data_IF_760591841295
#
_entry.id   IF_760591841295
#
_cell.length_a   1.000
_cell.length_b   1.000
_cell.length_c   1.000
_cell.angle_alpha   90.00
_cell.angle_beta   90.00
_cell.angle_gamma   90.00
#
_symmetry.space_group_name_H-M   'P 1'
#
loop_
_entity.id
_entity.type
_entity.pdbx_description
1 polymer ?
#
# COMPACT_ATOMS: atom_id res chain seq x y z
N UNK A 1 16.37 18.09 31.03
CA UNK A 1 16.87 18.64 29.82
C UNK A 1 16.56 17.45 28.91
N UNK A 2 15.22 17.75 27.76
CA UNK A 2 15.12 16.73 27.39
C UNK A 2 15.58 16.92 25.18
N UNK A 3 16.10 15.89 24.81
CA UNK A 3 16.80 16.08 23.29
C UNK A 3 15.17 15.75 22.49
N UNK A 4 14.36 17.01 21.78
CA UNK A 4 13.67 16.49 20.53
C UNK A 4 14.24 16.20 19.77
N UNK A 5 14.54 15.00 19.61
CA UNK A 5 15.59 13.92 18.83
C UNK A 5 14.89 14.12 17.57
N UNK A 6 15.17 14.31 16.23
CA UNK A 6 14.66 14.40 15.35
C UNK A 6 14.19 13.17 14.70
N UNK A 7 13.59 12.47 14.38
CA UNK A 7 13.68 10.80 14.08
C UNK A 7 15.12 10.64 13.07
N UNK A 8 16.02 10.10 13.37
CA UNK A 8 16.89 9.70 12.59
C UNK A 8 16.68 8.90 11.49
N UNK A 9 16.25 9.78 10.26
CA UNK A 9 16.03 9.23 9.25
C UNK A 9 17.96 8.76 8.52
N UNK A 10 18.07 7.73 8.01
CA UNK A 10 19.18 7.22 7.09
C UNK A 10 19.41 8.40 6.03
N UNK A 11 20.79 9.09 5.96
CA UNK A 11 21.18 9.68 5.40
C UNK A 11 21.81 9.09 4.16
N UNK A 12 21.99 9.01 2.51
CA UNK A 12 22.93 8.36 2.16
C UNK A 12 23.02 9.71 0.64
N UNK A 13 24.48 9.39 0.89
CA UNK A 13 24.94 10.00 -0.70
C UNK A 13 24.52 9.60 -1.92
N UNK A 14 24.24 10.18 -3.08
CA UNK A 14 23.69 9.65 -4.29
C UNK A 14 24.63 8.77 -4.89
N UNK A 15 25.61 9.64 -4.90
CA UNK A 15 27.12 9.21 -5.41
C UNK A 15 27.55 7.47 -4.48
N UNK A 16 27.37 7.18 -3.18
CA UNK A 16 27.18 6.11 -2.95
C UNK A 16 26.33 5.26 -3.64
N UNK A 17 24.99 5.59 -3.91
CA UNK A 17 24.47 4.76 -4.76
C UNK A 17 24.51 3.75 -5.67
N UNK A 18 25.64 4.32 -6.08
CA UNK A 18 25.89 4.36 -8.28
C UNK A 18 26.77 2.76 -7.72
N UNK A 19 26.63 1.75 -8.66
CA UNK A 19 27.51 1.11 -8.55
C UNK A 19 28.63 1.12 -9.65
N UNK A 20 29.68 1.25 -8.31
CA UNK A 20 30.83 0.66 -9.55
C UNK A 20 31.48 -0.26 -10.67
N UNK A 21 31.68 -0.59 -11.58
CA UNK A 21 31.99 -1.28 -12.56
C UNK A 21 32.30 -2.43 -11.24
N UNK A 22 32.39 -3.86 -11.61
CA UNK A 22 32.97 -5.11 -11.01
C UNK A 22 32.11 -5.14 -9.41
N UNK A 23 32.86 -6.18 -8.25
CA UNK A 23 32.00 -6.35 -7.18
C UNK A 23 31.67 -4.71 -6.40
N UNK A 24 30.51 -4.91 -5.94
CA UNK A 24 30.18 -3.71 -5.06
C UNK A 24 30.94 -3.63 -3.95
N UNK A 25 31.28 -2.21 -3.89
CA UNK A 25 32.16 -1.72 -2.39
C UNK A 25 31.41 -1.64 -0.89
N UNK A 26 32.32 -1.42 -0.25
CA UNK A 26 31.49 -1.64 1.00
C UNK A 26 31.11 0.03 1.17
N UNK A 27 31.25 1.08 0.86
CA UNK A 27 30.26 1.79 0.86
C UNK A 27 28.89 2.07 0.00
N UNK A 28 29.23 1.35 -1.03
CA UNK A 28 27.64 0.83 -1.96
C UNK A 28 26.88 0.17 -0.88
N UNK A 29 27.27 -0.98 -0.34
CA UNK A 29 26.72 -1.67 0.68
C UNK A 29 26.24 -1.47 1.74
N UNK A 30 27.20 -0.30 2.28
CA UNK A 30 26.74 0.35 3.76
C UNK A 30 25.64 1.53 3.35
N UNK A 31 25.33 2.42 2.31
CA UNK A 31 24.46 3.30 1.60
C UNK A 31 23.66 2.55 1.34
N UNK A 32 23.36 1.19 0.64
CA UNK A 32 21.86 0.22 0.11
C UNK A 32 21.32 -0.09 1.70
N UNK A 33 22.11 -0.94 2.41
CA UNK A 33 21.36 -1.36 3.82
C UNK A 33 20.65 0.12 4.84
N UNK A 34 21.29 1.48 4.73
CA UNK A 34 21.31 2.66 5.25
C UNK A 34 19.89 2.55 4.49
N UNK A 35 19.64 3.07 3.52
CA UNK A 35 18.48 3.36 2.33
C UNK A 35 17.82 2.21 2.95
N UNK A 36 17.61 1.06 2.94
CA UNK A 36 16.81 -0.20 2.74
C UNK A 36 16.11 0.21 4.35
N UNK A 37 17.28 0.28 5.35
CA UNK A 37 16.52 0.27 6.77
C UNK A 37 15.75 1.69 6.73
N UNK A 38 16.36 2.65 6.58
CA UNK A 38 15.42 4.23 6.84
C UNK A 38 13.59 3.72 5.89
N UNK A 39 13.40 3.26 4.97
CA UNK A 39 12.69 2.86 4.23
C UNK A 39 12.17 2.11 4.90
N UNK A 40 12.34 0.94 5.90
CA UNK A 40 11.67 0.02 6.08
C UNK A 40 10.61 0.50 7.75
N UNK A 41 11.97 1.31 8.41
CA UNK A 41 11.46 2.24 9.20
C UNK A 41 10.96 2.98 9.51
N UNK A 42 10.79 3.81 8.36
CA UNK A 42 10.37 5.15 8.25
C UNK A 42 9.55 5.40 7.32
N UNK A 43 9.55 4.58 6.44
CA UNK A 43 9.15 4.35 4.85
C UNK A 43 9.40 5.93 3.90
N UNK A 44 10.40 6.46 4.87
CA UNK A 44 11.28 7.85 3.93
C UNK A 44 12.46 7.08 4.42
N UNK A 45 13.64 8.18 3.45
CA UNK A 45 14.92 8.22 3.66
C UNK A 45 15.51 9.46 3.08
N UNK A 46 16.70 9.92 3.81
CA UNK A 46 17.01 11.38 2.46
C UNK A 46 18.16 11.01 1.59
N UNK A 47 17.80 11.51 0.76
CA UNK A 47 19.23 11.60 -0.20
C UNK A 47 20.19 12.85 -0.40
N UNK A 48 21.64 12.53 -0.52
CA UNK A 48 22.31 14.10 -0.37
C UNK A 48 22.79 13.84 -1.81
N UNK A 49 22.61 14.96 -2.59
CA UNK A 49 22.68 15.18 -3.91
C UNK A 49 24.18 16.37 -4.11
N UNK A 50 24.69 16.14 -5.31
CA UNK A 50 26.32 16.91 -5.28
C UNK A 50 26.07 18.19 -5.00
N UNK A 51 27.04 19.08 -5.09
CA UNK A 51 26.78 20.36 -4.68
C UNK A 51 26.11 21.59 -6.28
N UNK A 52 26.43 21.23 -7.19
CA UNK A 52 25.93 21.38 -8.49
C UNK A 52 24.35 21.36 -8.25
N UNK A 53 23.83 19.77 -7.65
CA UNK A 53 22.50 19.75 -8.48
C UNK A 53 21.62 20.35 -7.39
N UNK A 54 22.07 20.38 -5.44
CA UNK A 54 21.66 21.26 -5.23
C UNK A 54 21.53 22.82 -5.34
N UNK A 55 22.34 23.26 -5.53
CA UNK A 55 22.28 24.46 -6.27
C UNK A 55 20.76 24.67 -7.31
N UNK A 56 20.57 23.72 -8.42
CA UNK A 56 19.75 23.41 -9.61
C UNK A 56 18.64 23.35 -8.89
N UNK A 57 18.30 22.77 -7.74
CA UNK A 57 17.07 22.56 -6.79
C UNK A 57 16.51 23.98 -6.10
N UNK A 58 17.73 24.61 -5.65
CA UNK A 58 17.49 25.77 -4.81
C UNK A 58 17.16 27.04 -5.90
N UNK A 59 17.43 27.00 -7.14
CA UNK A 59 16.80 27.80 -8.19
C UNK A 59 15.74 27.33 -8.62
N UNK A 60 15.27 25.86 -8.73
CA UNK A 60 13.94 25.66 -9.05
C UNK A 60 13.07 26.02 -8.48
N UNK A 61 13.08 25.36 -6.93
CA UNK A 61 12.24 26.26 -6.35
C UNK A 61 12.11 27.57 -5.95
N UNK A 62 13.04 28.10 -5.99
CA UNK A 62 12.75 29.86 -6.31
C UNK A 62 11.77 30.41 -6.99
N UNK A 63 12.44 29.92 -8.67
CA UNK A 63 11.62 30.15 -9.64
C UNK A 63 10.38 29.28 -9.23
N UNK A 64 9.76 27.91 -8.91
CA UNK A 64 8.49 27.76 -8.40
C UNK A 64 7.51 28.79 -7.38
N UNK A 65 8.40 29.32 -6.91
CA UNK A 65 7.77 30.25 -5.67
C UNK A 65 7.33 31.57 -6.46
N UNK A 66 8.33 32.03 -7.57
CA UNK A 66 8.03 32.93 -8.04
C UNK A 66 6.91 32.97 -9.27
N UNK A 67 6.73 31.12 -9.65
CA UNK A 67 5.65 31.09 -10.53
C UNK A 67 4.41 31.27 -10.13
N UNK A 68 4.08 30.55 -8.30
CA UNK A 68 2.85 30.75 -8.07
C UNK A 68 2.16 32.49 -7.24
N UNK A 69 3.44 32.76 -6.74
CA UNK A 69 3.32 34.19 -6.21
C UNK A 69 2.69 35.29 -7.70
N UNK A 70 2.74 35.41 -8.63
CA UNK A 70 2.02 35.33 -9.79
C UNK A 70 0.98 35.12 -10.51
N UNK A 71 0.21 33.83 -9.76
CA UNK A 71 -1.10 33.53 -10.30
C UNK A 71 -1.78 33.92 -9.47
N UNK A 72 -2.77 33.93 -9.87
CA UNK A 72 -4.65 34.94 -9.14
C UNK A 72 -4.73 34.20 -8.17
N UNK A 73 -5.76 34.93 -6.97
CA UNK A 73 -5.49 34.59 -6.02
C UNK A 73 -7.59 33.35 -6.49
N UNK A 74 -7.72 33.49 -7.20
CA UNK A 74 -8.77 32.35 -7.55
C UNK A 74 -8.46 31.79 -8.80
N UNK A 75 -8.32 30.48 -8.74
CA UNK A 75 -8.20 29.62 -10.37
C UNK A 75 -9.17 29.30 -10.53
N UNK A 76 -9.77 30.12 -12.16
CA UNK A 76 -10.92 29.99 -12.83
C UNK A 76 -11.51 28.21 -13.49
N UNK A 77 -12.53 28.01 -13.12
CA UNK A 77 -12.94 26.77 -12.91
C UNK A 77 -12.79 25.91 -13.90
N UNK A 78 -12.21 26.40 -14.76
CA UNK A 78 -11.36 25.32 -16.14
C UNK A 78 -10.30 24.48 -15.67
N UNK A 79 -9.42 25.24 -14.43
CA UNK A 79 -8.36 24.98 -14.08
C UNK A 79 -9.04 24.13 -12.58
N UNK A 80 -9.66 24.07 -12.13
CA UNK A 80 -9.75 23.25 -11.08
C UNK A 80 -10.36 21.41 -11.60
N UNK A 81 -9.47 20.99 -11.07
CA UNK A 81 -9.07 19.21 -11.34
C UNK A 81 -9.62 18.50 -10.68
N UNK A 82 -10.80 17.87 -11.19
CA UNK A 82 -11.51 16.58 -9.93
C UNK A 82 -10.52 15.62 -10.47
N UNK A 83 -10.14 14.77 -9.36
CA UNK A 83 -9.31 13.46 -9.55
C UNK A 83 -10.12 12.34 -10.46
N UNK A 84 -9.65 12.86 -12.42
CA UNK A 84 -10.16 11.97 -13.34
C UNK A 84 -8.88 11.19 -13.36
N UNK A 85 -8.91 10.00 -12.58
CA UNK A 85 -7.82 8.72 -12.67
C UNK A 85 -7.99 8.30 -13.89
N UNK A 86 -8.51 8.65 -15.00
CA UNK A 86 -8.87 8.26 -16.47
C UNK A 86 -7.18 8.25 -17.65
N UNK A 87 -6.95 9.87 -16.85
CA UNK A 87 -5.65 10.48 -17.81
C UNK A 87 -4.72 10.63 -16.91
N UNK A 88 -4.06 9.82 -16.07
CA UNK A 88 -2.78 10.01 -14.98
C UNK A 88 -1.57 9.83 -15.94
N UNK A 89 -1.44 9.81 -17.01
CA UNK A 89 -0.28 9.74 -18.01
C UNK A 89 -0.67 10.67 -18.77
N UNK A 90 -1.29 11.53 -18.69
CA UNK A 90 -1.66 13.02 -19.41
C UNK A 90 -1.77 14.29 -18.80
N UNK A 91 -1.44 14.30 -17.52
CA UNK A 91 -1.33 15.30 -16.61
C UNK A 91 -0.16 16.38 -17.32
N UNK A 92 -0.16 17.44 -16.99
CA UNK A 92 0.53 18.44 -18.25
C UNK A 92 0.18 20.45 -17.69
N UNK A 93 0.74 21.00 -17.30
CA UNK A 93 0.35 22.48 -16.93
C UNK A 93 -0.22 22.71 -15.27
N UNK A 94 -0.67 23.88 -15.21
CA UNK A 94 -1.39 24.54 -13.64
C UNK A 94 -2.31 23.93 -13.87
N UNK A 95 -2.51 23.63 -12.50
CA UNK A 95 -3.96 23.17 -11.76
C UNK A 95 -4.38 23.07 -10.45
N UNK A 96 -5.35 23.72 -10.12
CA UNK A 96 -5.68 24.04 -8.53
C UNK A 96 -6.32 22.40 -8.11
N UNK A 97 -6.20 22.17 -6.56
CA UNK A 97 -7.47 21.46 -5.79
C UNK A 97 -7.38 22.36 -4.62
N UNK A 98 -8.73 22.89 -5.03
CA UNK A 98 -9.13 23.39 -3.41
C UNK A 98 -9.52 22.80 -2.50
N UNK A 99 -9.71 21.61 -2.47
CA UNK A 99 -9.78 20.63 -1.05
C UNK A 99 -8.67 20.29 -0.68
N UNK A 100 -7.24 20.38 -1.07
CA UNK A 100 -6.02 20.35 -0.60
C UNK A 100 -5.36 21.17 -0.44
N UNK A 101 -5.98 22.59 -0.86
CA UNK A 101 -5.39 24.14 -0.81
C UNK A 101 -3.80 23.78 -1.39
N UNK A 102 -4.27 23.19 -2.70
CA UNK A 102 -2.86 22.99 -3.38
C UNK A 102 -2.86 23.74 -4.66
N UNK A 103 -2.02 24.42 -5.25
CA UNK A 103 -1.85 24.62 -6.60
C UNK A 103 -0.68 23.42 -7.33
N UNK A 104 -0.72 23.41 -8.35
CA UNK A 104 0.10 22.50 -8.86
C UNK A 104 0.41 22.46 -10.13
N UNK A 105 1.60 22.46 -10.58
CA UNK A 105 2.23 22.38 -12.46
C UNK A 105 2.95 21.09 -12.58
N UNK A 106 2.33 20.30 -13.18
CA UNK A 106 2.90 19.27 -13.48
C UNK A 106 3.87 19.11 -14.87
N UNK A 107 4.91 18.43 -15.20
CA UNK A 107 5.56 18.81 -16.23
C UNK A 107 5.96 17.18 -16.42
N UNK A 108 5.74 17.37 -17.60
CA UNK A 108 5.82 16.03 -18.76
C UNK A 108 6.98 15.94 -19.82
N UNK A 109 8.00 15.68 -19.71
CA UNK A 109 8.67 15.65 -21.05
C UNK A 109 7.66 15.23 -22.32
N UNK A 110 7.77 15.27 -23.53
CA UNK A 110 6.94 14.96 -24.40
C UNK A 110 5.67 15.51 -25.10
N UNK A 111 4.92 15.89 -23.85
CA UNK A 111 3.90 16.89 -23.54
C UNK A 111 4.11 18.12 -22.92
N UNK A 112 4.19 18.46 -22.26
CA UNK A 112 4.78 19.92 -21.82
C UNK A 112 5.44 20.18 -23.17
N UNK A 113 4.71 21.29 -23.84
CA UNK A 113 5.65 22.13 -24.75
C UNK A 113 7.38 23.01 -24.43
N UNK A 114 8.14 22.53 -25.24
CA UNK A 114 9.43 23.08 -24.95
C UNK A 114 9.84 24.50 -25.41
N UNK A 115 8.81 25.06 -26.08
CA UNK A 115 8.55 26.39 -26.41
C UNK A 115 7.35 27.22 -26.24
N UNK A 116 7.15 28.62 -25.24
CA UNK A 116 6.01 29.08 -25.27
C UNK A 116 5.23 29.63 -26.65
N UNK A 117 4.54 28.74 -26.88
CA UNK A 117 3.47 28.94 -28.39
C UNK A 117 2.83 30.61 -28.04
N UNK A 118 3.24 31.70 -27.88
CA UNK A 118 2.63 33.08 -28.57
C UNK A 118 1.89 33.64 -26.89
N UNK A 119 1.89 34.05 -26.07
CA UNK A 119 1.01 35.02 -25.46
C UNK A 119 0.39 34.11 -24.21
N UNK A 120 1.62 32.83 -23.40
CA UNK A 120 0.88 32.19 -22.64
C UNK A 120 1.83 31.91 -21.27
N UNK A 121 1.75 32.67 -20.42
CA UNK A 121 2.54 32.23 -18.90
C UNK A 121 3.99 31.04 -19.20
N UNK A 122 4.67 31.75 -18.78
CA UNK A 122 5.84 31.32 -18.56
C UNK A 122 5.80 29.54 -17.52
N UNK A 123 6.42 28.49 -17.76
CA UNK A 123 6.86 27.44 -16.56
C UNK A 123 7.82 28.36 -15.57
N UNK A 124 7.96 27.25 -14.57
CA UNK A 124 8.75 27.41 -13.55
C UNK A 124 9.94 27.27 -14.40
N UNK A 125 11.64 27.58 -14.11
CA UNK A 125 12.62 27.14 -14.88
C UNK A 125 13.28 25.93 -14.53
N UNK A 126 13.76 25.38 -14.95
CA UNK A 126 15.06 24.31 -15.22
C UNK A 126 14.19 22.79 -14.99
N UNK A 127 12.95 23.18 -15.22
CA UNK A 127 12.06 21.66 -14.76
C UNK A 127 12.73 20.12 -15.82
N UNK A 128 12.95 20.64 -16.73
CA UNK A 128 13.78 19.91 -18.02
C UNK A 128 15.25 19.31 -17.33
N UNK A 129 15.63 20.12 -17.07
CA UNK A 129 17.38 19.84 -15.79
C UNK A 129 16.71 18.91 -14.46
N UNK A 130 15.80 19.79 -13.82
CA UNK A 130 15.99 18.68 -12.53
C UNK A 130 14.87 17.03 -12.87
N UNK A 131 14.30 17.08 -13.97
CA UNK A 131 13.15 16.05 -14.59
C UNK A 131 14.45 14.87 -14.64
N UNK A 132 15.74 15.48 -15.38
CA UNK A 132 16.44 14.25 -15.92
C UNK A 132 17.55 14.28 -14.59
N UNK A 133 17.79 14.86 -13.89
CA UNK A 133 18.63 14.78 -12.77
C UNK A 133 18.05 13.56 -11.43
N UNK A 134 16.38 14.11 -10.94
CA UNK A 134 15.86 13.15 -10.17
C UNK A 134 15.47 11.89 -11.04
N UNK A 135 14.64 11.87 -11.65
CA UNK A 135 14.56 10.56 -13.16
C UNK A 135 15.96 9.99 -12.78
N UNK A 136 17.01 10.37 -12.94
CA UNK A 136 18.81 9.49 -12.94
C UNK A 136 18.71 9.29 -11.34
N UNK A 137 18.52 9.76 -10.13
CA UNK A 137 18.96 9.50 -9.23
C UNK A 137 17.70 8.37 -8.57
N UNK A 138 16.38 8.98 -8.43
CA UNK A 138 15.24 7.58 -8.48
C UNK A 138 15.63 6.49 -9.11
N UNK A 139 16.36 5.80 -10.32
CA UNK A 139 16.44 4.87 -10.99
C UNK A 139 17.66 3.99 -10.46
N UNK A 140 18.73 5.13 -9.85
CA UNK A 140 19.89 4.47 -8.65
C UNK A 140 19.16 4.16 -7.06
N UNK A 141 18.52 4.92 -7.04
CA UNK A 141 18.02 4.27 -5.73
C UNK A 141 17.07 3.04 -6.37
N UNK A 142 16.25 3.04 -7.29
CA UNK A 142 15.90 1.75 -7.06
C UNK A 142 16.43 0.50 -7.90
N UNK A 143 17.74 0.70 -8.30
CA UNK A 143 18.90 -0.01 -8.30
C UNK A 143 19.08 -0.93 -6.93
N UNK A 144 19.50 0.12 -6.44
CA UNK A 144 19.65 0.04 -4.83
C UNK A 144 19.22 -0.58 -3.57
N UNK A 145 17.68 -0.57 -4.14
CA UNK A 145 16.85 -0.96 -3.64
C UNK A 145 16.77 -2.67 -4.40
N UNK A 146 16.83 -2.93 -5.44
CA UNK A 146 16.65 -4.13 -6.05
C UNK A 146 18.15 -5.07 -5.87
N UNK A 147 18.88 -4.75 -5.55
CA UNK A 147 19.85 -4.45 -4.98
C UNK A 147 19.95 -5.55 -3.28
N UNK A 148 19.44 -4.49 -2.63
CA UNK A 148 19.14 -5.25 -1.30
C UNK A 148 17.79 -6.39 -1.34
N UNK A 149 17.51 -5.95 -2.16
CA UNK A 149 16.15 -7.07 -2.33
C UNK A 149 16.92 -8.70 -2.99
N UNK A 150 18.24 -8.68 -3.46
CA UNK A 150 18.68 -9.60 -3.88
C UNK A 150 18.45 -10.17 -5.56
N UNK A 151 17.61 -9.46 -6.04
CA UNK A 151 16.78 -9.39 -7.74
C UNK A 151 18.19 -9.29 -8.75
N UNK A 152 17.77 -9.75 -9.77
CA UNK A 152 18.95 -10.22 -11.21
C UNK A 152 19.14 -8.11 -11.36
N UNK A 153 20.31 -8.18 -12.26
CA UNK A 153 20.60 -6.92 -12.59
C UNK A 153 19.03 -6.41 -13.06
N UNK A 154 19.14 -4.72 -12.58
CA UNK A 154 17.75 -4.62 -13.58
C UNK A 154 16.45 -4.79 -13.65
N UNK A 155 15.82 -5.23 -12.59
CA UNK A 155 14.81 -6.15 -12.54
C UNK A 155 13.14 -4.89 -12.90
N UNK A 156 13.79 -3.83 -12.70
CA UNK A 156 12.50 -3.14 -13.34
C UNK A 156 12.41 -2.23 -14.63
N UNK A 157 13.06 -2.28 -15.16
CA UNK A 157 14.36 -1.55 -16.96
C UNK A 157 12.70 -2.13 -17.95
N UNK A 158 11.95 -3.00 -17.94
CA UNK A 158 10.75 -3.41 -18.52
C UNK A 158 9.37 -2.61 -18.23
N UNK A 159 9.52 -2.02 -17.52
CA UNK A 159 8.59 -1.32 -16.89
C UNK A 159 8.50 0.40 -16.45
N UNK A 160 9.69 0.53 -17.22
CA UNK A 160 10.49 2.25 -17.12
C UNK A 160 10.28 2.76 -18.16
N UNK A 161 10.26 4.32 -18.68
CA UNK A 161 10.47 4.59 -19.90
C UNK A 161 11.55 4.59 -20.18
N UNK A 162 12.09 4.39 -21.50
CA UNK A 162 13.59 4.60 -22.26
C UNK A 162 14.38 5.76 -21.88
N UNK A 163 15.85 5.67 -21.26
CA UNK A 163 16.66 7.22 -21.01
C UNK A 163 17.50 7.04 -22.21
N UNK A 164 17.60 8.15 -22.90
CA UNK A 164 16.57 9.24 -23.52
C UNK A 164 15.11 8.69 -23.49
N UNK A 165 14.22 9.33 -23.68
CA UNK A 165 13.00 8.98 -24.95
C UNK A 165 13.05 8.80 -25.87
N UNK A 166 12.04 7.75 -26.80
CA UNK A 166 12.16 7.92 -27.68
C UNK A 166 11.59 9.07 -28.70
N UNK A 167 11.58 9.65 -30.14
CA UNK A 167 11.21 10.91 -30.37
C UNK A 167 9.70 10.34 -30.73
N UNK A 168 8.45 11.52 -29.60
CA UNK A 168 7.10 11.39 -29.86
C UNK A 168 6.74 10.79 -28.68
N UNK A 169 7.65 9.99 -27.75
CA UNK A 169 7.17 9.40 -26.62
C UNK A 169 6.92 10.31 -25.53
N UNK A 170 5.88 10.21 -24.97
CA UNK A 170 5.49 10.50 -23.50
C UNK A 170 6.13 10.11 -22.29
N UNK A 171 7.16 10.90 -21.69
CA UNK A 171 7.33 10.47 -20.07
C UNK A 171 6.12 9.37 -19.17
N UNK A 172 6.27 8.73 -19.10
CA UNK A 172 5.00 8.26 -17.97
C UNK A 172 5.43 8.42 -16.58
N UNK A 173 6.84 9.56 -16.00
CA UNK A 173 7.43 10.01 -14.84
C UNK A 173 6.84 11.78 -14.91
N UNK A 174 6.34 11.99 -13.98
CA UNK A 174 6.20 13.32 -13.86
C UNK A 174 6.98 13.86 -12.73
N UNK A 175 7.17 15.24 -12.69
CA UNK A 175 7.19 16.28 -12.21
C UNK A 175 6.87 17.29 -11.56
N UNK A 176 6.05 17.36 -10.41
CA UNK A 176 5.01 18.43 -9.99
C UNK A 176 5.98 19.39 -8.92
N UNK A 177 5.33 20.37 -9.56
CA UNK A 177 5.48 21.28 -8.40
C UNK A 177 4.44 22.20 -7.90
N UNK A 178 4.74 21.72 -6.61
CA UNK A 178 3.31 22.48 -5.55
C UNK A 178 3.54 23.30 -4.91
N UNK A 179 2.14 23.96 -4.69
CA UNK A 179 2.28 25.43 -3.57
C UNK A 179 1.41 24.94 -2.68
N UNK A 180 1.67 25.14 -1.17
CA UNK A 180 0.23 24.21 -0.61
C UNK A 180 -0.12 25.89 0.38
N UNK A 181 -1.45 26.42 1.24
CA UNK A 181 -1.83 26.83 1.88
C UNK A 181 -1.47 28.33 1.51
N UNK A 182 -1.73 28.78 -0.26
CA UNK A 182 -1.29 29.79 -0.25
C UNK A 182 -3.08 30.75 0.57
N UNK A 183 -2.80 32.27 0.58
CA UNK A 183 -4.04 33.23 0.79
C UNK A 183 -4.63 33.25 -0.34
N UNK A 184 -4.45 32.60 -1.32
CA UNK A 184 -5.67 32.78 -2.46
C UNK A 184 -7.01 31.77 -2.12
N UNK A 185 -6.71 31.15 -1.36
CA UNK A 185 -7.79 29.76 -0.75
C UNK A 185 -8.81 30.54 0.13
N UNK A 186 -8.42 31.48 1.03
CA UNK A 186 -8.76 32.35 1.98
C UNK A 186 -10.03 33.09 1.76
N UNK A 187 -9.92 33.95 0.61
CA UNK A 187 -10.94 34.46 0.12
C UNK A 187 -12.37 33.90 -0.25
N UNK A 188 -12.46 32.77 0.01
CA UNK A 188 -13.56 31.90 -0.08
C UNK A 188 -14.71 32.09 1.14
N UNK A 189 -13.60 32.34 2.37
CA UNK A 189 -14.62 32.91 3.43
C UNK A 189 -15.31 34.49 4.44
N UNK A 190 -14.36 35.12 3.01
CA UNK A 190 -14.56 36.58 3.35
C UNK A 190 -16.19 37.37 2.71
N UNK A 191 -16.57 36.91 2.18
CA UNK A 191 -17.87 36.85 1.24
C UNK A 191 -18.98 36.29 2.11
N UNK A 192 -18.79 35.85 4.09
CA UNK A 192 -19.79 35.42 4.40
C UNK A 192 -19.77 36.39 5.93
N UNK A 193 -18.19 37.31 6.05
CA UNK A 193 -18.29 38.36 6.74
C UNK A 193 -19.30 39.29 6.83
N UNK A 194 -20.65 39.30 7.27
CA UNK A 194 -21.45 40.01 7.67
C UNK A 194 -22.90 39.60 8.29
N UNK A 195 -22.30 38.75 9.32
CA UNK A 195 -22.79 38.10 10.44
C UNK A 195 -22.21 37.71 11.34
N UNK A 196 -21.54 37.86 12.82
CA UNK A 196 -20.93 37.81 13.97
C UNK A 196 -22.13 37.06 14.66
N UNK A 197 -21.82 35.82 14.49
CA UNK A 197 -22.64 34.49 15.55
C UNK A 197 -22.23 33.22 14.99
N UNK A 198 -21.75 32.69 16.85
CA UNK A 198 -21.23 31.22 16.41
C UNK A 198 -20.99 30.33 15.54
N UNK A 199 -20.48 29.52 15.49
CA UNK A 199 -19.79 27.90 15.46
C UNK A 199 -20.99 27.52 14.41
N UNK A 200 -19.49 27.17 12.99
CA UNK A 200 -19.38 26.37 12.14
C UNK A 200 -18.46 26.76 11.56
N UNK A 201 -17.14 26.53 12.00
CA UNK A 201 -15.73 26.29 11.38
C UNK A 201 -16.42 24.76 10.32
N UNK A 202 -16.50 25.48 8.98
CA UNK A 202 -16.81 24.04 7.91
C UNK A 202 -15.83 22.79 8.12
N UNK A 203 -16.55 21.65 8.66
CA UNK A 203 -16.20 20.81 8.72
C UNK A 203 -15.19 20.06 7.40
N UNK A 204 -14.43 20.29 6.47
CA UNK A 204 -13.36 19.77 5.76
C UNK A 204 -13.09 18.62 6.33
N UNK A 205 -13.22 17.60 5.13
CA UNK A 205 -13.45 16.03 5.88
C UNK A 205 -11.21 16.00 6.24
N UNK A 206 -11.30 15.13 7.29
CA UNK A 206 -9.94 14.92 7.80
C UNK A 206 -9.73 13.38 6.38
N UNK A 207 -9.05 13.92 5.86
CA UNK A 207 -8.22 13.30 4.66
C UNK A 207 -6.96 12.91 5.11
N UNK A 208 -7.08 11.73 5.55
CA UNK A 208 -6.33 11.26 6.41
C UNK A 208 -4.88 10.89 6.44
N UNK A 209 -4.88 10.31 5.41
CA UNK A 209 -3.49 10.32 4.68
C UNK A 209 -3.50 10.32 3.06
N UNK A 210 -2.57 10.37 2.39
CA UNK A 210 -2.34 10.51 0.89
C UNK A 210 -1.24 9.07 1.06
N UNK A 211 -1.33 8.51 -0.41
CA UNK A 211 -0.30 7.68 -0.95
C UNK A 211 0.36 7.67 -2.55
N UNK A 212 1.28 7.79 -3.13
CA UNK A 212 1.38 8.17 -4.55
C UNK A 212 1.52 6.35 -5.13
N UNK A 213 1.05 6.65 -6.10
CA UNK A 213 1.01 5.53 -7.17
C UNK A 213 2.58 5.07 -7.81
N UNK A 214 3.26 5.87 -7.48
CA UNK A 214 4.83 5.70 -8.22
C UNK A 214 5.23 4.38 -7.33
N UNK A 215 6.76 4.29 -8.32
CA UNK A 215 7.51 3.45 -7.53
C UNK A 215 8.18 4.11 -6.77
N UNK A 216 8.93 5.41 -7.20
CA UNK A 216 9.50 6.07 -5.66
C UNK A 216 9.15 7.38 -6.23
N UNK A 217 8.77 8.41 -5.07
CA UNK A 217 8.70 9.34 -5.41
C UNK A 217 10.13 10.57 -4.55
N UNK A 218 10.64 11.59 -5.31
CA UNK A 218 11.83 12.52 -4.86
C UNK A 218 11.11 13.64 -4.41
N UNK A 219 11.14 14.22 -2.91
CA UNK A 219 10.67 15.69 -2.89
C UNK A 219 11.80 16.31 -2.11
N UNK A 220 11.58 17.43 -2.61
CA UNK A 220 12.32 18.73 -2.01
C UNK A 220 11.21 19.64 -1.90
N UNK A 221 11.58 20.24 -0.59
CA UNK A 221 10.46 21.59 -0.06
C UNK A 221 11.11 22.73 0.20
N UNK A 222 11.02 24.02 0.20
CA UNK A 222 11.53 24.89 0.53
C UNK A 222 10.72 25.42 2.21
N UNK A 223 10.12 24.81 2.15
CA UNK A 223 9.83 24.48 4.30
C UNK A 223 9.08 23.22 4.79
N UNK A 224 9.38 22.76 5.76
CA UNK A 224 9.11 21.90 6.30
C UNK A 224 7.75 21.83 6.61
N UNK A 225 7.28 20.65 6.72
CA UNK A 225 5.70 20.12 6.98
C UNK A 225 5.41 19.06 6.03
N UNK A 226 6.48 18.39 5.57
CA UNK A 226 6.09 16.79 5.23
C UNK A 226 6.76 15.60 6.10
N UNK A 227 5.26 15.12 6.08
CA UNK A 227 4.82 14.39 6.79
C UNK A 227 4.38 12.49 6.85
N UNK A 228 5.67 12.05 7.30
CA UNK A 228 5.21 10.36 6.43
C UNK A 228 4.90 9.19 8.01
N UNK A 229 4.12 8.64 7.77
CA UNK A 229 3.82 7.81 8.91
C UNK A 229 5.20 6.54 9.17
N UNK A 230 5.52 6.51 9.96
CA UNK A 230 6.87 5.25 10.39
C UNK A 230 6.15 3.72 10.13
N UNK A 231 6.80 3.30 10.38
CA UNK A 231 6.60 1.21 10.36
C UNK A 231 5.72 1.09 12.10
N UNK A 232 5.60 2.24 13.33
CA UNK A 232 5.09 1.89 14.33
C UNK A 232 3.02 2.35 13.71
N UNK A 233 3.50 3.65 13.00
CA UNK A 233 2.06 4.05 13.01
C UNK A 233 2.14 5.27 12.96
N UNK A 234 3.44 6.28 13.85
CA UNK A 234 3.22 7.16 13.81
C UNK A 234 3.70 8.26 12.82
N UNK A 235 3.06 9.54 13.24
CA UNK A 235 3.31 11.02 11.99
C UNK A 235 5.25 11.08 12.22
N UNK A 236 5.77 11.38 11.33
CA UNK A 236 7.00 11.97 11.60
C UNK A 236 7.48 12.86 10.43
N UNK A 237 7.78 14.19 10.92
CA UNK A 237 8.51 15.18 10.31
C UNK A 237 9.73 14.83 9.77
N UNK A 238 9.47 14.53 7.87
CA UNK A 238 11.04 14.05 7.33
C UNK A 238 11.48 15.01 7.00
N UNK A 239 11.04 16.37 6.49
CA UNK A 239 11.25 17.25 6.26
C UNK A 239 12.26 18.50 7.14
N UNK A 240 12.04 17.98 8.08
CA UNK A 240 12.50 19.31 9.31
C UNK A 240 13.69 19.21 9.02
N UNK A 241 14.96 18.59 8.83
CA UNK A 241 16.05 19.05 8.81
C UNK A 241 16.88 18.43 7.65
N UNK A 242 16.39 19.23 6.72
CA UNK A 242 17.07 19.29 5.24
C UNK A 242 18.05 19.96 4.86
N UNK A 243 19.45 19.69 4.65
CA UNK A 243 20.02 20.71 4.09
C UNK A 243 19.95 21.19 2.43
N UNK A 244 20.82 22.21 1.98
CA UNK A 244 20.89 22.39 0.53
C UNK A 244 20.65 21.28 -0.84
N UNK A 245 21.52 20.49 -0.21
CA UNK A 245 21.53 19.39 -1.11
C UNK A 245 20.80 17.98 -1.13
N UNK A 246 19.98 18.16 0.13
CA UNK A 246 19.25 17.02 0.56
C UNK A 246 17.60 16.81 0.39
N UNK A 247 17.21 16.23 -0.42
CA UNK A 247 15.77 15.62 -0.89
C UNK A 247 15.39 14.33 0.32
N UNK A 248 13.96 14.21 0.12
CA UNK A 248 13.21 13.11 0.62
C UNK A 248 12.49 12.16 -0.24
N UNK A 249 13.40 10.91 -0.34
CA UNK A 249 12.75 10.30 -0.76
C UNK A 249 11.87 9.11 -0.08
N UNK A 250 10.63 8.41 -0.69
CA UNK A 250 9.97 7.57 -0.30
C UNK A 250 9.13 6.89 -1.27
N UNK A 251 9.03 4.94 -1.18
CA UNK A 251 8.32 4.33 -2.13
C UNK A 251 6.87 4.76 -2.14
N UNK A 252 6.54 4.08 -3.19
CA UNK A 252 4.83 4.38 -3.92
C UNK A 252 4.35 3.01 -4.31
N UNK A 253 3.08 2.51 -4.03
CA UNK A 253 1.83 1.65 -3.99
C UNK A 253 2.95 0.44 -5.54
N UNK A 254 3.10 1.28 -6.77
CA UNK A 254 3.65 0.58 -7.60
C UNK A 254 5.14 0.15 -7.44
N UNK A 255 5.75 0.13 -6.61
CA UNK A 255 6.58 -0.61 -6.12
C UNK A 255 6.35 -1.24 -4.86
N UNK A 256 5.48 -1.29 -3.95
CA UNK A 256 4.84 -2.76 -3.03
C UNK A 256 4.51 -3.63 -4.18
N UNK A 257 3.59 -3.27 -5.25
CA UNK A 257 3.03 -4.51 -6.04
C UNK A 257 3.96 -5.10 -5.99
N UNK A 258 4.84 -4.19 -7.15
CA UNK A 258 6.31 -5.21 -7.65
C UNK A 258 7.16 -5.79 -7.05
N UNK A 259 7.36 -5.84 -5.64
CA UNK A 259 8.27 -5.95 -4.30
C UNK A 259 7.49 -7.28 -4.04
N UNK A 260 6.36 -7.49 -4.57
CA UNK A 260 5.30 -8.42 -3.51
C UNK A 260 5.28 -8.09 -1.96
N UNK A 261 4.92 -6.84 -1.94
CA UNK A 261 4.73 -6.26 -0.45
C UNK A 261 6.00 -6.20 0.18
N UNK A 262 7.29 -6.54 0.13
CA UNK A 262 8.76 -5.87 0.91
C UNK A 262 9.17 -4.89 0.71
N UNK A 263 8.73 -4.07 0.48
CA UNK A 263 8.54 -2.22 0.40
C UNK A 263 7.26 -1.61 0.61
N UNK A 264 6.68 -1.18 1.95
CA UNK A 264 5.55 -0.97 2.65
C UNK A 264 5.80 0.44 1.51
N UNK A 265 4.32 1.06 1.34
CA UNK A 265 4.32 2.60 0.48
C UNK A 265 4.26 3.14 1.50
N UNK A 266 4.70 4.61 1.48
CA UNK A 266 4.55 5.65 2.30
C UNK A 266 3.14 6.42 2.39
N UNK A 267 2.59 6.25 3.56
CA UNK A 267 1.46 7.21 3.86
C UNK A 267 2.27 8.52 4.34
N UNK A 268 1.49 9.42 3.32
CA UNK A 268 2.18 11.10 3.78
C UNK A 268 1.00 12.11 3.81
N UNK A 269 1.42 12.83 4.79
CA UNK A 269 0.83 14.64 4.72
C UNK A 269 1.29 15.55 4.80
N UNK A 270 0.89 16.27 4.15
CA UNK A 270 1.36 17.67 3.77
C UNK A 270 0.65 18.49 4.93
N UNK A 271 1.30 19.52 6.28
CA UNK A 271 0.94 20.06 7.15
C UNK A 271 0.92 21.25 6.95
N UNK A 272 -0.59 21.93 6.95
CA UNK A 272 -0.89 22.83 6.68
C UNK A 272 -1.43 24.06 7.85
N UNK A 273 -1.81 23.57 8.59
CA UNK A 273 -2.06 24.35 9.95
C UNK A 273 -1.23 25.15 10.75
N UNK A 274 0.09 25.49 10.25
CA UNK A 274 1.30 25.65 11.16
C UNK A 274 1.84 26.79 10.00
N UNK A 275 0.98 27.12 8.72
CA UNK A 275 1.87 28.05 7.50
C UNK A 275 0.48 29.58 8.08
N UNK A 276 -0.70 29.41 8.62
CA UNK A 276 -1.20 30.36 8.97
C UNK A 276 -0.47 31.79 9.09
N UNK A 277 -0.07 32.81 8.17
CA UNK A 277 0.79 33.73 8.09
C UNK A 277 1.56 33.85 7.26
N UNK A 278 2.00 32.86 6.47
CA UNK A 278 3.19 32.61 4.85
C UNK A 278 2.15 33.35 3.62
N UNK A 279 2.79 34.65 3.81
CA UNK A 279 1.91 35.16 2.33
C UNK A 279 1.80 34.45 1.22
N UNK A 280 3.17 33.58 1.07
CA UNK A 280 3.59 32.87 -0.30
C UNK A 280 3.25 31.30 0.09
N UNK A 281 2.71 30.35 0.81
CA UNK A 281 2.68 29.53 0.90
C UNK A 281 3.61 27.79 1.29
N UNK A 282 3.54 27.25 1.12
CA UNK A 282 4.68 26.05 0.71
C UNK A 282 5.06 25.70 -0.25
N UNK A 283 6.15 25.40 -1.00
CA UNK A 283 6.82 25.18 -2.25
C UNK A 283 7.60 24.17 -2.18
N UNK A 284 7.07 23.14 -3.12
CA UNK A 284 7.24 21.78 -3.24
C UNK A 284 7.79 21.39 -4.13
N UNK A 285 9.12 20.79 -4.84
CA UNK A 285 9.27 19.69 -6.17
C UNK A 285 8.90 18.65 -5.59
N UNK A 286 8.30 17.65 -6.28
CA UNK A 286 7.99 16.25 -6.27
C UNK A 286 8.22 15.35 -7.90
N UNK A 287 9.08 14.78 -7.88
CA UNK A 287 9.38 13.73 -9.07
C UNK A 287 9.13 12.26 -8.84
N UNK A 288 7.76 12.18 -9.54
CA UNK A 288 7.23 10.54 -9.62
C UNK A 288 7.96 9.63 -10.57
N UNK A 289 8.46 8.73 -10.37
CA UNK A 289 9.15 7.64 -10.94
C UNK A 289 8.38 6.89 -11.17
N UNK A 290 7.40 6.64 -12.21
CA UNK A 290 5.83 6.25 -12.61
C UNK A 290 6.66 4.87 -13.89
N UNK A 291 5.22 3.86 -13.64
CA UNK A 291 5.71 2.78 -14.35
C UNK A 291 4.68 3.28 -15.77
N UNK A 292 5.08 2.30 -16.54
CA UNK A 292 4.66 2.44 -17.98
C UNK A 292 3.22 1.78 -18.36
N UNK A 293 2.75 2.98 -18.82
CA UNK A 293 0.98 1.92 -18.92
C UNK A 293 0.92 1.02 -19.68
N UNK A 294 1.42 0.86 -21.02
CA UNK A 294 1.31 -0.68 -21.56
C UNK A 294 2.27 -1.85 -20.87
N UNK A 295 2.84 -1.70 -19.84
CA UNK A 295 3.37 -2.88 -19.00
C UNK A 295 2.64 -3.54 -17.78
N UNK A 296 3.04 -4.47 -17.21
CA UNK A 296 2.18 -5.40 -16.08
C UNK A 296 3.47 -5.10 -14.95
N UNK A 297 2.78 -4.99 -13.90
CA UNK A 297 3.12 -4.94 -12.80
C UNK A 297 3.35 -6.70 -11.95
N UNK A 298 4.60 -7.18 -11.83
CA UNK A 298 4.42 -8.42 -11.79
C UNK A 298 5.62 -9.37 -10.79
N UNK A 299 5.62 -10.10 -9.94
CA UNK A 299 6.45 -10.50 -8.89
C UNK A 299 7.40 -11.74 -9.68
N UNK A 300 7.60 -11.67 -11.11
CA UNK A 300 8.97 -12.52 -10.90
C UNK A 300 9.91 -13.02 -10.81
N UNK A 301 10.53 -11.30 -10.55
CA UNK A 301 11.70 -11.23 -9.81
C UNK A 301 12.11 -11.75 -8.70
N UNK A 302 10.90 -10.85 -8.00
CA UNK A 302 10.95 -11.44 -6.70
C UNK A 302 10.82 -12.90 -6.43
N UNK A 303 10.20 -14.00 -7.20
CA UNK A 303 10.41 -15.30 -6.96
C UNK A 303 11.61 -16.21 -7.87
N UNK A 304 11.78 -15.14 -8.21
CA UNK A 304 13.84 -15.36 -9.08
C UNK A 304 14.50 -15.63 -8.14
N UNK A 305 14.24 -14.34 -7.15
CA UNK A 305 15.20 -14.17 -6.08
C UNK A 305 14.99 -15.24 -4.83
N UNK A 306 14.08 -16.36 -5.26
CA UNK A 306 13.63 -17.14 -4.06
C UNK A 306 12.98 -16.10 -2.88
N UNK A 307 12.13 -14.93 -3.25
CA UNK A 307 11.27 -14.66 -2.23
C UNK A 307 9.90 -15.28 -2.15
N UNK A 308 9.10 -15.23 -1.12
CA UNK A 308 8.20 -15.92 -0.65
C UNK A 308 6.92 -14.79 -1.49
N UNK A 309 6.04 -15.30 -2.48
CA UNK A 309 5.31 -14.53 -3.37
C UNK A 309 3.77 -14.77 -2.57
N UNK A 310 2.68 -13.85 -1.82
CA UNK A 310 1.39 -13.96 -1.42
C UNK A 310 0.78 -14.25 -2.69
N UNK A 311 -0.95 -14.97 -2.67
CA UNK A 311 -1.56 -15.06 -3.85
C UNK A 311 -1.94 -13.96 -4.02
N UNK A 312 -2.30 -12.71 -3.44
CA UNK A 312 -2.43 -11.51 -3.88
C UNK A 312 -1.06 -10.98 -4.89
N UNK A 313 -0.31 -11.00 -5.33
CA UNK A 313 0.57 -10.71 -5.98
C UNK A 313 1.25 -11.50 -7.13
N UNK A 314 0.31 -12.86 -7.17
CA UNK A 314 0.72 -13.87 -7.89
C UNK A 314 0.40 -13.40 -9.49
N UNK A 315 -1.06 -12.81 -9.63
CA UNK A 315 -1.23 -12.46 -10.77
C UNK A 315 -1.07 -11.05 -11.04
N UNK A 316 -0.17 -11.06 -12.64
CA UNK A 316 0.27 -9.72 -13.20
C UNK A 316 -1.29 -8.47 -13.28
N UNK A 317 -0.32 -7.62 -12.77
CA UNK A 317 -1.75 -6.26 -12.56
C UNK A 317 -1.04 -5.41 -14.17
N UNK A 318 -1.83 -5.33 -14.95
CA UNK A 318 -1.67 -4.23 -16.54
C UNK A 318 -1.71 -2.79 -15.23
N UNK A 319 -0.62 -1.92 -15.72
CA UNK A 319 -0.26 -0.84 -15.38
C UNK A 319 -1.65 0.05 -15.52
N UNK A 320 -2.08 -0.25 -16.41
CA UNK A 320 -3.12 1.02 -16.74
C UNK A 320 -4.77 0.93 -15.97
N UNK A 321 -4.78 -0.74 -15.11
CA UNK A 321 -6.02 -0.69 -14.71
C UNK A 321 -5.32 -0.90 -13.25
N UNK A 322 -4.28 -0.89 -13.13
CA UNK A 322 -3.07 -0.20 -11.64
C UNK A 322 -3.84 1.20 -11.04
N UNK A 323 -3.54 2.14 -11.78
CA UNK A 323 -3.52 3.60 -12.19
C UNK A 323 -5.10 3.94 -11.71
N UNK A 324 -6.04 3.31 -12.89
CA UNK A 324 -7.08 3.77 -12.49
C UNK A 324 -7.65 3.17 -11.05
N UNK A 325 -7.51 2.19 -10.43
CA UNK A 325 -7.99 1.51 -9.45
C UNK A 325 -7.80 2.82 -7.89
N UNK A 326 -8.78 2.71 -7.21
CA UNK A 326 -8.85 3.67 -5.69
C UNK A 326 -7.69 3.37 -4.83
N UNK A 327 -7.34 4.03 -4.31
CA UNK A 327 -6.11 3.75 -3.36
C UNK A 327 -6.47 3.29 -2.39
N UNK A 328 -7.67 3.29 -1.96
CA UNK A 328 -8.50 2.30 -0.39
C UNK A 328 -8.34 0.75 -1.02
N UNK A 329 -8.93 0.65 -2.20
CA UNK A 329 -8.88 -0.49 -2.80
C UNK A 329 -7.74 -1.47 -2.86
N UNK A 330 -6.62 -0.58 -3.56
CA UNK A 330 -4.99 -1.28 -3.46
C UNK A 330 -4.74 -1.90 -2.37
N UNK A 331 -4.96 -0.76 -0.99
CA UNK A 331 -4.64 -1.00 0.27
C UNK A 331 -5.19 -1.99 1.45
N UNK A 332 -6.84 -2.38 1.20
CA UNK A 332 -7.79 -2.88 1.70
C UNK A 332 -7.72 -4.10 0.96
N UNK A 333 -7.07 -4.73 -0.28
CA UNK A 333 -7.04 -6.06 -0.57
C UNK A 333 -5.73 -6.80 -0.11
N UNK A 334 -4.88 -5.80 0.59
CA UNK A 334 -3.32 -6.31 1.02
C UNK A 334 -3.41 -5.74 2.96
N UNK A 335 -4.30 -6.09 3.61
CA UNK A 335 -4.45 -6.36 4.92
C UNK A 335 -3.57 -5.23 6.10
N UNK A 336 -3.92 -4.34 5.65
CA UNK A 336 -3.02 -2.74 6.37
C UNK A 336 -3.93 -3.40 7.80
N UNK A 337 -3.53 -3.29 8.70
CA UNK A 337 -4.39 -2.85 9.91
C UNK A 337 -4.70 -1.80 10.23
N UNK A 338 -5.99 -1.24 9.55
CA UNK A 338 -6.25 0.27 9.66
C UNK A 338 -7.02 -0.02 11.08
N UNK A 339 -5.91 0.83 12.53
CA UNK A 339 -6.76 0.86 14.11
C UNK A 339 -7.48 2.13 13.72
N UNK A 340 -9.07 2.24 13.54
CA UNK A 340 -9.86 3.00 13.77
C UNK A 340 -10.10 2.66 15.36
N UNK A 341 -9.36 3.69 16.07
CA UNK A 341 -10.37 4.04 17.09
C UNK A 341 -11.45 4.37 17.44
N UNK A 342 -12.97 3.73 17.95
CA UNK A 342 -14.16 4.65 18.02
C UNK A 342 -13.89 5.51 19.12
N UNK A 343 -14.32 6.64 19.14
CA UNK A 343 -14.64 7.76 19.69
C UNK A 343 -15.59 7.27 20.81
N UNK A 344 -15.10 7.24 21.83
CA UNK A 344 -15.65 7.20 23.57
C UNK A 344 -16.65 8.44 23.30
N UNK A 345 -18.13 8.18 23.10
CA UNK A 345 -19.10 9.50 23.31
C UNK A 345 -19.66 8.61 24.32
N UNK A 346 -19.43 9.09 25.60
CA UNK A 346 -20.60 9.33 26.58
C UNK A 346 -21.83 10.19 26.81
N UNK A 347 -22.76 9.76 26.81
CA UNK A 347 -24.51 10.62 26.62
C UNK A 347 -25.66 10.07 25.44
N UNK A 348 -26.26 9.73 27.13
CA UNK A 348 -28.04 8.90 26.37
C UNK A 348 -28.68 10.18 25.82
N UNK A 349 -29.12 9.57 24.79
CA UNK A 349 -30.83 10.16 24.41
C UNK A 349 -31.20 9.72 23.33
N UNK A 350 -32.24 8.69 23.42
CA UNK A 350 -33.04 7.97 22.45
C UNK A 350 -34.23 8.86 22.13
N UNK A 351 -35.24 8.80 20.71
CA UNK A 351 -35.11 7.84 19.65
C UNK A 351 -35.37 8.32 18.21
N UNK A 352 -35.42 7.26 17.57
CA UNK A 352 -37.16 6.29 16.87
C UNK A 352 -36.49 5.48 16.15
N UNK A 353 -36.93 4.32 16.03
CA UNK A 353 -37.38 3.49 14.79
C UNK A 353 -37.34 3.74 13.36
N UNK A 354 -36.74 3.17 12.60
CA UNK A 354 -36.47 2.91 11.34
C UNK A 354 -35.44 1.39 11.09
N UNK A 355 -37.10 0.99 10.56
CA UNK A 355 -37.05 -0.69 10.78
C UNK A 355 -36.76 -0.89 9.33
N UNK A 356 -35.20 -1.38 8.81
CA UNK A 356 -34.94 -1.51 7.86
C UNK A 356 -34.69 -3.66 7.74
N UNK A 357 -35.27 -4.08 6.87
CA UNK A 357 -35.22 -5.67 6.95
C UNK A 357 -34.05 -6.10 7.01
N UNK A 358 -33.68 -7.19 7.80
CA UNK A 358 -32.24 -8.11 7.82
C UNK A 358 -32.64 -8.86 6.62
N UNK A 359 -31.05 -8.64 5.73
CA UNK A 359 -31.27 -10.35 5.35
C UNK A 359 -29.99 -10.81 6.07
N UNK A 360 -29.92 -12.11 6.44
CA UNK A 360 -29.12 -12.71 7.61
C UNK A 360 -27.98 -13.49 6.50
N UNK A 361 -26.93 -12.76 6.51
CA UNK A 361 -25.64 -13.59 5.87
C UNK A 361 -24.38 -12.52 6.07
N UNK A 362 -23.39 -12.90 7.10
CA UNK A 362 -22.31 -12.56 7.62
C UNK A 362 -22.23 -11.77 8.63
N UNK A 363 -22.43 -12.87 9.89
CA UNK A 363 -21.95 -12.83 11.01
C UNK A 363 -20.70 -13.69 10.83
N UNK A 364 -19.34 -12.89 11.66
CA UNK A 364 -18.18 -13.46 11.94
C UNK A 364 -18.64 -14.71 12.52
N UNK A 365 -17.87 -15.92 11.95
CA UNK A 365 -18.17 -16.80 12.80
C UNK A 365 -17.42 -17.13 14.54
N UNK A 366 -17.81 -17.60 15.60
CA UNK A 366 -17.03 -17.43 17.04
C UNK A 366 -16.05 -18.24 16.57
N UNK A 367 -14.63 -17.69 17.21
CA UNK A 367 -13.06 -17.81 17.09
C UNK A 367 -13.35 -19.38 17.18
N UNK A 368 -13.68 -20.14 17.89
CA UNK A 368 -13.57 -21.50 18.06
C UNK A 368 -14.20 -22.62 17.12
N UNK A 369 -15.48 -22.00 16.47
CA UNK A 369 -16.02 -22.41 15.16
C UNK A 369 -15.03 -21.91 13.92
N UNK A 370 -14.06 -20.97 13.92
CA UNK A 370 -13.15 -21.13 12.73
C UNK A 370 -12.05 -21.83 12.93
N UNK A 371 -11.51 -21.74 14.36
CA UNK A 371 -10.68 -23.08 14.41
C UNK A 371 -10.65 -24.30 14.41
N UNK A 372 -12.29 -24.96 14.68
CA UNK A 372 -12.63 -26.10 14.09
C UNK A 372 -12.42 -26.21 12.85
N UNK A 373 -13.29 -25.06 11.61
CA UNK A 373 -12.77 -25.11 10.32
C UNK A 373 -11.75 -25.32 9.84
N UNK A 374 -10.50 -24.90 10.73
CA UNK A 374 -9.21 -24.34 9.75
C UNK A 374 -8.21 -25.91 10.21
N UNK A 375 -8.79 -26.50 11.20
CA UNK A 375 -8.19 -27.37 11.52
C UNK A 375 -8.57 -28.96 10.90
N UNK A 376 -9.73 -28.18 10.11
CA UNK A 376 -10.52 -29.74 9.64
C UNK A 376 -10.00 -29.26 7.73
N UNK A 377 -9.78 -28.34 7.56
CA UNK A 377 -9.36 -27.99 6.32
C UNK A 377 -7.47 -28.47 5.96
N UNK A 378 -7.35 -28.11 7.58
CA UNK A 378 -5.55 -28.56 7.09
C UNK A 378 -5.31 -30.38 7.12
N UNK A 379 -6.18 -30.61 8.25
CA UNK A 379 -6.33 -32.42 7.69
C UNK A 379 -6.58 -32.89 7.12
N UNK A 380 -7.71 -32.58 5.83
CA UNK A 380 -8.46 -32.59 4.77
C UNK A 380 -7.20 -32.68 3.52
N UNK A 381 -6.50 -31.41 3.58
CA UNK A 381 -5.52 -31.41 2.89
C UNK A 381 -3.96 -32.31 3.26
N UNK A 382 -3.83 -32.67 4.75
CA UNK A 382 -2.71 -33.90 4.73
C UNK A 382 -3.35 -35.38 3.89
N UNK A 383 -4.51 -35.46 4.30
CA UNK A 383 -5.32 -36.64 3.74
C UNK A 383 -5.16 -36.82 2.56
N UNK A 384 -5.01 -35.92 1.71
CA UNK A 384 -4.93 -35.54 0.49
C UNK A 384 -3.68 -35.69 -0.37
N UNK A 385 -2.73 -35.12 0.56
CA UNK A 385 -0.94 -34.95 0.08
C UNK A 385 -0.70 -36.45 0.18
N UNK A 386 -1.20 -37.17 1.33
CA UNK A 386 -0.70 -38.80 1.54
C UNK A 386 -1.34 -40.02 0.72
N UNK A 387 -2.87 -39.47 0.24
CA UNK A 387 -3.53 -40.06 -1.00
C UNK A 387 -2.67 -40.03 -2.23
N UNK A 388 -2.68 -38.37 -2.61
CA UNK A 388 -1.51 -38.50 -3.69
C UNK A 388 -0.06 -38.63 -3.89
N UNK A 389 0.70 -39.13 -3.13
CA UNK A 389 1.68 -39.61 -2.77
C UNK A 389 1.36 -41.24 -2.71
N UNK A 390 0.76 -41.81 -2.52
CA UNK A 390 0.52 -43.04 -2.64
C UNK A 390 -0.11 -43.63 -4.13
N UNK A 391 -0.77 -42.56 -4.67
CA UNK A 391 -1.49 -42.83 -6.03
C UNK A 391 -2.92 -43.17 -5.75
N UNK A 392 -3.39 -43.08 -4.38
CA UNK A 392 -4.98 -43.14 -4.47
C UNK A 392 -5.58 -42.20 -4.59
N UNK A 393 -6.44 -42.59 -5.19
CA UNK A 393 -7.67 -41.51 -5.80
C UNK A 393 -8.43 -41.30 -4.33
N UNK A 394 -9.01 -40.48 -3.74
CA UNK A 394 -9.58 -39.85 -3.12
C UNK A 394 -10.91 -38.96 -3.49
N UNK A 395 -11.76 -39.28 -2.88
CA UNK A 395 -12.87 -37.92 -2.87
C UNK A 395 -13.59 -37.66 -1.12
N UNK A 396 -13.49 -36.63 -0.81
CA UNK A 396 -13.97 -36.18 0.90
C UNK A 396 -15.81 -35.82 0.06
N UNK A 397 -16.73 -36.44 1.34
CA UNK A 397 -18.15 -36.20 1.40
C UNK A 397 -18.14 -34.66 1.80
N UNK A 398 -19.59 -33.82 0.58
CA UNK A 398 -19.65 -32.49 0.88
C UNK A 398 -20.86 -32.78 1.79
N UNK A 399 -21.62 -33.48 2.01
CA UNK A 399 -23.26 -33.38 3.20
C UNK A 399 -22.82 -33.17 4.23
N UNK A 400 -23.35 -31.56 4.40
CA UNK A 400 -23.77 -31.16 5.50
C UNK A 400 -23.51 -31.44 7.02
N UNK A 401 -24.52 -32.82 7.02
CA UNK A 401 -25.10 -33.50 7.92
C UNK A 401 -25.19 -35.08 7.79
N UNK A 402 -23.74 -34.92 7.32
CA UNK A 402 -23.17 -35.92 6.79
C UNK A 402 -22.89 -37.30 8.28
N UNK A 403 -22.74 -36.87 9.86
CA UNK A 403 -22.93 -37.22 10.96
C UNK A 403 -23.96 -38.12 11.56
N UNK A 404 -25.12 -38.00 10.62
CA UNK A 404 -26.70 -38.48 11.57
C UNK A 404 -26.83 -39.50 10.59
N UNK A 405 -26.03 -39.98 9.71
CA UNK A 405 -26.66 -41.19 8.78
C UNK A 405 -25.88 -42.26 8.42
N UNK A 406 -25.27 -42.41 9.48
CA UNK A 406 -24.10 -43.31 9.59
C UNK A 406 -24.68 -44.74 9.72
N UNK A 407 -26.34 -44.76 10.58
CA UNK A 407 -26.80 -45.99 10.64
C UNK A 407 -28.06 -46.06 10.06
N UNK A 408 -28.00 -45.40 9.06
CA UNK A 408 -29.27 -45.72 8.25
C UNK A 408 -28.28 -46.92 6.82
N UNK A 409 -29.90 -47.60 6.53
CA UNK A 409 -29.79 -48.49 5.27
C UNK A 409 -29.39 -47.77 3.44
N UNK A 410 -30.26 -46.52 4.16
CA UNK A 410 -30.51 -45.43 2.52
C UNK A 410 -29.90 -44.29 3.33
N UNK A 411 -28.47 -44.75 2.95
CA UNK A 411 -27.29 -42.92 3.51
C UNK A 411 -27.49 -42.24 2.58
N UNK A 412 -27.63 -40.95 2.21
CA UNK A 412 -27.86 -40.28 1.23
C UNK A 412 -26.40 -39.77 0.54
N UNK A 413 -25.57 -40.33 1.72
CA UNK A 413 -24.05 -40.80 1.10
C UNK A 413 -23.66 -41.82 -0.04
N UNK A 414 -24.26 -42.79 0.22
CA UNK A 414 -24.56 -43.66 -0.94
C UNK A 414 -24.91 -43.22 -2.21
N UNK A 415 -25.95 -42.08 -2.23
CA UNK A 415 -26.91 -41.62 -3.41
C UNK A 415 -26.15 -40.60 -4.25
N UNK A 416 -25.39 -39.69 -3.39
CA UNK A 416 -24.18 -39.00 -3.80
C UNK A 416 -23.42 -39.23 -4.63
N UNK A 417 -22.93 -40.17 -3.59
CA UNK A 417 -21.84 -41.53 -4.75
C UNK A 417 -22.06 -42.34 -5.95
N UNK A 418 -23.21 -42.51 -6.18
CA UNK A 418 -24.06 -43.13 -7.80
C UNK A 418 -24.12 -42.25 -8.41
N UNK A 419 -24.73 -40.79 -8.09
CA UNK A 419 -25.31 -39.72 -8.68
C UNK A 419 -23.80 -38.96 -9.15
N UNK A 420 -22.75 -38.90 -8.64
CA UNK A 420 -21.20 -38.65 -9.44
C UNK A 420 -20.84 -39.65 -10.33
N UNK A 421 -21.08 -40.87 -10.47
CA UNK A 421 -20.70 -42.16 -11.21
C UNK A 421 -18.88 -42.26 -10.11
N UNK A 422 -18.89 -42.22 -9.20
CA UNK A 422 -18.07 -42.55 -7.95
C UNK A 422 -17.56 -43.94 -8.15
N UNK A 423 -16.68 -44.60 -8.71
CA UNK A 423 -16.19 -46.27 -8.61
C UNK A 423 -16.32 -46.89 -7.14
N UNK A 424 -17.19 -48.12 -7.50
CA UNK A 424 -17.16 -49.10 -6.32
C UNK A 424 -15.73 -49.62 -6.10
N UNK A 425 -15.14 -49.45 -4.75
CA UNK A 425 -14.20 -49.91 -4.41
C UNK A 425 -12.92 -48.47 -4.16
N UNK A 426 -13.16 -47.79 -4.50
CA UNK A 426 -12.30 -46.19 -4.29
C UNK A 426 -12.88 -45.68 -3.13
N UNK A 427 -12.05 -45.27 -2.10
CA UNK A 427 -11.86 -44.37 -1.10
C UNK A 427 -13.18 -42.98 -1.51
N UNK A 428 -14.07 -42.92 -0.39
CA UNK A 428 -15.16 -41.70 -0.50
C UNK A 428 -15.07 -41.70 1.19
N UNK A 429 -14.58 -41.07 1.70
CA UNK A 429 -14.01 -40.39 3.12
C UNK A 429 -14.62 -38.93 3.56
N UNK A 430 -15.31 -39.38 4.74
CA UNK A 430 -16.37 -38.82 5.49
C UNK A 430 -15.24 -37.53 6.55
N UNK A 431 -16.19 -36.50 6.32
CA UNK A 431 -15.11 -35.38 7.10
C UNK A 431 -15.05 -35.40 8.78
N UNK A 432 -15.83 -36.78 9.42
CA UNK A 432 -15.74 -36.71 10.89
C UNK A 432 -15.12 -38.44 10.74
N UNK A 433 -14.38 -38.95 9.94
CA UNK A 433 -13.44 -40.50 9.79
C UNK A 433 -12.51 -39.72 10.20
N UNK A 434 -11.91 -38.60 10.12
CA UNK A 434 -10.52 -37.95 10.46
C UNK A 434 -9.79 -37.97 11.79
N UNK A 435 -8.84 -38.54 11.91
CA UNK A 435 -8.82 -39.53 13.27
C UNK A 435 -8.94 -37.53 14.55
N UNK A 436 -9.65 -37.94 15.31
CA UNK A 436 -9.96 -36.57 16.52
C UNK A 436 -8.98 -36.41 17.31
N UNK A 437 -7.85 -37.50 17.38
CA UNK A 437 -6.74 -37.03 17.85
C UNK A 437 -5.67 -36.38 17.05
N UNK A 438 -5.59 -36.01 16.68
CA UNK A 438 -5.07 -34.73 15.56
C UNK A 438 -5.64 -33.37 15.57
N UNK A 439 -6.57 -33.48 15.39
CA UNK A 439 -7.67 -32.39 15.97
C UNK A 439 -7.66 -31.90 16.81
N UNK A 440 -7.51 -32.56 18.46
CA UNK A 440 -7.67 -32.26 19.64
C UNK A 440 -5.90 -31.67 19.94
N UNK A 441 -4.46 -32.25 19.28
CA UNK A 441 -3.21 -31.61 19.14
C UNK A 441 -3.37 -30.29 18.71
N UNK A 442 -4.03 -30.08 17.51
CA UNK A 442 -3.85 -28.63 16.60
C UNK A 442 -4.85 -27.78 18.20
N UNK A 443 -5.75 -27.99 18.34
CA UNK A 443 -6.62 -27.06 19.26
C UNK A 443 -5.55 -26.84 20.85
N UNK A 444 -5.15 -27.87 21.41
CA UNK A 444 -4.00 -27.58 22.92
C UNK A 444 -3.18 -26.76 21.72
N UNK A 445 -2.32 -27.07 21.10
CA UNK A 445 -1.18 -25.51 20.51
C UNK A 445 -1.67 -24.83 20.45
N UNK A 446 -2.97 -24.14 20.37
CA UNK A 446 -3.62 -22.68 20.19
C UNK A 446 -4.54 -22.20 21.15
N UNK A 447 -4.63 -23.01 22.17
CA UNK A 447 -5.12 -22.88 22.96
C UNK A 447 -4.70 -23.93 24.29
N UNK A 448 -3.83 -23.20 25.12
CA UNK A 448 -2.56 -24.15 26.23
C UNK A 448 -4.48 -24.21 27.25
N UNK A 449 -4.73 -25.16 27.60
CA UNK A 449 -5.65 -25.92 28.73
C UNK A 449 -6.83 -25.97 28.19
N UNK A 450 -7.15 -25.99 27.02
CA UNK A 450 -8.32 -26.33 26.44
C UNK A 450 -9.00 -28.09 27.11
N UNK A 451 -7.96 -28.93 26.71
CA UNK A 451 -8.06 -30.08 27.54
C UNK A 451 -8.83 -30.35 28.74
N UNK A 452 -8.33 -29.15 29.62
CA UNK A 452 -8.61 -29.13 31.25
C UNK A 452 -10.14 -28.86 31.23
N UNK A 453 -10.44 -27.58 30.44
CA UNK A 453 -11.85 -26.99 30.63
C UNK A 453 -12.96 -27.79 30.44
N UNK A 454 -12.73 -28.90 29.49
CA UNK A 454 -13.82 -29.88 28.33
C UNK A 454 -13.81 -31.37 29.66
N UNK A 455 -12.73 -31.78 30.38
CA UNK A 455 -12.84 -32.78 30.94
C UNK A 455 -13.94 -32.84 31.65
N UNK A 456 -14.63 -31.92 32.32
CA UNK A 456 -15.75 -31.73 33.00
C UNK A 456 -17.38 -32.88 32.42
N UNK A 457 -16.69 -32.43 30.92
CA UNK A 457 -18.21 -32.79 29.95
C UNK A 457 -17.40 -34.21 29.12
N UNK A 458 -16.29 -34.69 29.30
CA UNK A 458 -16.11 -36.29 28.38
C UNK A 458 -15.75 -37.00 29.58
N UNK A 459 -16.29 -36.41 31.10
CA UNK A 459 -16.42 -37.59 31.70
C UNK A 459 -17.37 -38.29 31.81
N UNK A 460 -18.43 -38.00 31.10
CA UNK A 460 -19.82 -38.76 30.59
C UNK A 460 -19.75 -40.08 29.79
N UNK A 461 -18.31 -40.05 29.10
CA UNK A 461 -18.50 -41.02 28.22
C UNK A 461 -17.05 -41.94 27.90
N UNK A 462 -16.47 -42.60 29.29
CA UNK A 462 -16.11 -43.89 29.19
C UNK A 462 -16.65 -45.05 29.38
N UNK A 463 -16.13 -46.43 29.78
CA UNK A 463 -16.50 -47.22 28.51
C UNK A 463 -17.00 -48.34 29.38
N UNK A 464 -18.41 -48.96 28.77
CA UNK A 464 -18.55 -50.21 29.57
C UNK A 464 -18.03 -51.19 29.41
N UNK A 465 -17.57 -52.12 30.65
CA UNK A 465 -16.62 -53.07 30.61
C UNK A 465 -16.70 -54.18 29.48
N UNK A 466 -15.67 -54.68 29.33
CA UNK A 466 -15.68 -55.98 28.87
C UNK A 466 -16.47 -57.27 29.48
N UNK A 467 -17.25 -57.89 28.66
CA UNK A 467 -17.56 -59.64 28.76
C UNK A 467 -17.19 -60.84 28.50
N UNK A 468 -16.17 -61.34 28.74
CA UNK A 468 -15.78 -62.78 27.63
C UNK A 468 -16.68 -63.63 28.24
N UNK A 469 -16.62 -64.61 26.53
CA UNK A 469 -16.94 -66.09 27.28
C UNK A 469 -18.42 -66.60 26.88
N UNK A 470 -19.12 -67.14 25.42
CA UNK A 470 -18.57 -68.42 25.18
C UNK A 470 -19.34 -68.96 24.54
N UNK A 471 -18.89 -69.87 23.49
CA UNK A 471 -18.95 -71.55 22.63
C UNK A 471 -20.43 -71.12 22.77
N UNK A 472 -21.49 -71.45 21.57
CA UNK A 472 -21.78 -72.68 21.17
C UNK A 472 -22.16 -71.86 19.62
#
# INVERSE_FOLDING_TARGET
MAGNGLPALGRVKLSDLVPLEGLPSDSYKLSVSTLSQSLAQYSAAIIQLSTSDGALLRSSLESARLYFQHKPSYPSADVIHSDDSREWCKTSGYHADPQQWQETYDFRPGLTPSEPTSDIDFPPAGLSDIFSLLGRAARDILDAISFYLNLRSSPFTEILDNVPLRNREISSSVLSVCCHARPSFQGAQHHGLTTQEDGQLGMFSDHEHQVDRSLVTIVKSDRPGLHVRDFHGHWVLVDGDLGPQEAIVYPGLALYQATAGYISPALHRTDIGNQQGSMYGRCSLSFKLMPKSMTNLNCSEMRAAGHGVEAQFQLPVPVDDFMQRSTDQLLIRSNFPTFNFPTVQDGSMKPMMMRRKSNSRSKPLPPSKRLRLEAQRVLKERVQDIADKKGIKLRFCTLKDCESHIQSLDCPCTNIRMEIGWPPGVPFVHPHDLPNKAKIGFLETYEPGWSATHDMELSLIDPGQPSQHTSN
#
